data_IF_318992337046
#
_entry.id   IF_318992337046
#
_cell.length_a   1.000
_cell.length_b   1.000
_cell.length_c   1.000
_cell.angle_alpha   90.00
_cell.angle_beta   90.00
_cell.angle_gamma   90.00
#
_symmetry.space_group_name_H-M   'P 1'
#
loop_
_entity.id
_entity.type
_entity.pdbx_description
1 polymer ?
#
# COMPACT_ATOMS: atom_id res chain seq x y z
N UNK A 1 -25.00 -18.43 -23.99
CA UNK A 1 -25.19 -18.16 -22.80
C UNK A 1 -25.41 -17.00 -22.81
N UNK A 2 -26.82 -16.11 -22.81
CA UNK A 2 -26.89 -15.30 -22.95
C UNK A 2 -26.59 -14.22 -22.09
N UNK A 3 -25.71 -13.26 -22.31
CA UNK A 3 -24.78 -12.23 -21.97
C UNK A 3 -26.12 -10.96 -21.44
N UNK A 4 -26.37 -11.04 -20.48
CA UNK A 4 -27.55 -10.24 -19.72
C UNK A 4 -26.88 -8.95 -19.20
N UNK A 5 -26.96 -7.82 -19.75
CA UNK A 5 -27.02 -6.37 -20.01
C UNK A 5 -27.13 -6.07 -18.27
N UNK A 6 -28.29 -6.52 -17.98
CA UNK A 6 -28.53 -6.09 -16.23
C UNK A 6 -27.74 -7.03 -15.23
N UNK A 7 -27.03 -8.24 -15.68
CA UNK A 7 -25.67 -8.87 -14.94
C UNK A 7 -24.61 -8.04 -15.26
N UNK A 8 -24.38 -8.05 -16.34
CA UNK A 8 -23.00 -6.49 -16.12
C UNK A 8 -23.30 -5.34 -15.90
N UNK A 9 -24.34 -5.09 -15.45
CA UNK A 9 -24.68 -3.52 -14.60
C UNK A 9 -24.47 -3.45 -13.42
N UNK A 10 -24.98 -4.46 -13.09
CA UNK A 10 -24.82 -4.80 -11.75
C UNK A 10 -23.30 -5.70 -11.17
N UNK A 11 -22.50 -6.39 -11.73
CA UNK A 11 -21.09 -6.69 -11.71
C UNK A 11 -20.59 -5.14 -11.76
N UNK A 12 -20.83 -4.30 -12.15
CA UNK A 12 -19.68 -2.70 -12.43
C UNK A 12 -20.36 -1.62 -11.51
N UNK A 13 -21.67 -1.84 -10.80
CA UNK A 13 -21.91 -1.41 -9.94
C UNK A 13 -21.28 -1.60 -8.48
N UNK A 14 -21.30 -2.91 -8.86
CA UNK A 14 -20.40 -3.90 -7.19
C UNK A 14 -18.84 -3.07 -7.43
N UNK A 15 -18.11 -3.26 -8.42
CA UNK A 15 -17.01 -3.24 -8.96
C UNK A 15 -16.45 -1.47 -8.75
N UNK A 16 -17.53 -0.63 -8.89
CA UNK A 16 -17.04 0.90 -8.60
C UNK A 16 -16.93 1.10 -6.97
N UNK A 17 -18.79 0.26 -6.67
CA UNK A 17 -18.42 0.02 -5.27
C UNK A 17 -17.38 -0.11 -4.43
N UNK A 18 -16.78 -0.97 -4.80
CA UNK A 18 -15.22 -1.87 -4.39
C UNK A 18 -14.40 -1.03 -4.14
N UNK A 19 -14.21 -0.26 -5.70
CA UNK A 19 -12.95 0.51 -6.15
C UNK A 19 -13.06 1.77 -4.95
N UNK A 20 -14.46 2.32 -4.61
CA UNK A 20 -14.53 4.10 -3.50
C UNK A 20 -14.20 3.14 -2.29
N UNK A 21 -14.49 2.13 -1.76
CA UNK A 21 -13.76 1.34 -0.27
C UNK A 21 -12.82 1.18 -0.28
N UNK A 22 -12.03 0.52 -1.56
CA UNK A 22 -10.58 0.50 -1.23
C UNK A 22 -9.87 1.65 -1.50
N UNK A 23 -9.86 2.77 -2.00
CA UNK A 23 -9.42 4.05 -2.47
C UNK A 23 -9.37 4.73 -0.56
N UNK A 24 -10.61 4.79 0.11
CA UNK A 24 -10.44 4.56 1.48
C UNK A 24 -9.66 4.26 2.41
N UNK A 25 -9.28 3.25 2.20
CA UNK A 25 -8.80 2.22 2.66
C UNK A 25 -7.02 2.02 2.31
N UNK A 26 -6.81 3.00 1.25
CA UNK A 26 -5.60 3.57 0.29
C UNK A 26 -5.16 4.21 1.39
N UNK A 27 -5.80 5.28 1.21
CA UNK A 27 -5.82 6.42 2.12
C UNK A 27 -5.46 6.51 3.63
N UNK A 28 -5.85 5.23 4.49
CA UNK A 28 -5.58 5.07 5.90
C UNK A 28 -4.44 4.65 5.80
N UNK A 29 -4.18 3.56 4.95
CA UNK A 29 -2.68 2.29 4.73
C UNK A 29 -1.72 3.49 3.85
N UNK A 30 -1.69 4.55 3.72
CA UNK A 30 -1.11 5.33 3.79
C UNK A 30 -0.33 6.48 4.39
N UNK A 31 -1.48 6.88 5.16
CA UNK A 31 -1.20 7.61 7.32
C UNK A 31 -0.34 6.64 7.65
N UNK A 32 -0.58 5.33 7.91
CA UNK A 32 -0.15 4.31 8.80
C UNK A 32 1.32 4.20 8.27
N UNK A 33 1.13 4.05 6.74
CA UNK A 33 2.91 3.91 5.98
C UNK A 33 3.67 4.88 6.63
N UNK A 34 3.67 6.18 6.53
CA UNK A 34 3.97 7.61 6.48
C UNK A 34 4.41 7.68 7.78
N UNK A 35 3.63 7.25 8.83
CA UNK A 35 3.51 7.18 10.23
C UNK A 35 4.80 6.39 10.72
N UNK A 36 5.01 5.54 10.17
CA UNK A 36 6.11 4.25 10.68
C UNK A 36 7.11 4.80 10.43
N UNK A 37 7.23 5.66 8.97
CA UNK A 37 8.61 5.87 8.41
C UNK A 37 9.28 7.22 8.82
N UNK A 38 7.85 7.39 9.65
CA UNK A 38 8.32 9.25 10.53
C UNK A 38 9.52 8.15 11.43
N UNK A 39 8.63 7.34 12.46
CA UNK A 39 8.92 6.94 13.92
C UNK A 39 10.62 6.58 13.32
N UNK A 40 10.58 5.41 12.28
CA UNK A 40 11.43 4.46 12.36
C UNK A 40 12.92 5.78 12.14
N UNK A 41 12.60 6.51 11.15
CA UNK A 41 13.89 7.56 11.54
C UNK A 41 14.06 8.19 12.41
N UNK A 42 13.30 8.91 13.37
CA UNK A 42 13.35 9.50 14.33
C UNK A 42 13.83 8.28 15.47
N UNK A 43 13.21 7.63 15.93
CA UNK A 43 14.59 6.64 16.63
C UNK A 43 15.83 6.03 16.47
N UNK A 44 15.87 5.52 14.55
CA UNK A 44 17.23 5.25 14.34
C UNK A 44 17.97 6.86 14.51
N UNK A 45 17.96 7.97 14.54
CA UNK A 45 18.55 9.17 14.34
C UNK A 45 19.06 9.38 16.26
N UNK A 46 18.13 9.08 16.88
CA UNK A 46 18.22 9.21 18.86
C UNK A 46 19.40 7.69 19.06
N UNK A 47 19.42 6.67 18.12
CA UNK A 47 20.47 5.86 18.50
C UNK A 47 21.64 5.71 17.61
N UNK A 48 21.63 6.79 16.35
CA UNK A 48 22.78 7.01 16.53
C UNK A 48 23.65 8.42 17.00
N UNK A 49 22.95 9.56 17.66
CA UNK A 49 23.01 10.31 18.28
C UNK A 49 23.64 9.49 20.09
N UNK A 50 23.17 8.79 20.10
CA UNK A 50 23.54 7.65 21.62
C UNK A 50 24.82 7.03 21.25
N UNK A 51 24.96 6.11 20.32
CA UNK A 51 25.75 5.41 20.10
C UNK A 51 27.30 6.66 19.29
N UNK A 52 27.06 7.59 18.91
CA UNK A 52 28.26 8.62 18.76
C UNK A 52 28.79 8.98 20.15
N UNK A 53 27.88 9.53 21.18
CA UNK A 53 28.18 10.23 22.34
C UNK A 53 29.11 9.12 23.12
N UNK A 54 28.37 8.24 22.82
CA UNK A 54 29.48 6.96 24.27
C UNK A 54 30.73 6.24 22.99
N UNK A 55 30.48 6.16 21.65
CA UNK A 55 31.84 5.57 20.86
C UNK A 55 32.68 6.87 19.96
N UNK A 56 33.78 6.69 20.63
CA UNK A 56 34.76 7.51 19.48
C UNK A 56 35.09 6.87 18.66
N UNK A 57 34.27 7.49 17.65
CA UNK A 57 34.66 7.06 15.99
C UNK A 57 34.89 5.99 15.67
N UNK A 58 33.33 4.87 15.53
CA UNK A 58 33.23 3.30 15.07
C UNK A 58 32.91 3.51 13.82
N UNK A 59 33.40 3.32 12.95
CA UNK A 59 33.56 2.91 11.21
C UNK A 59 32.29 2.21 11.08
N UNK A 60 31.54 1.05 12.44
CA UNK A 60 30.34 0.10 12.00
C UNK A 60 29.45 0.67 12.97
N UNK A 61 29.08 2.19 13.45
CA UNK A 61 27.66 2.68 14.39
C UNK A 61 26.82 2.29 13.52
N UNK A 62 26.84 2.57 11.98
CA UNK A 62 25.73 2.48 10.81
C UNK A 62 25.37 0.86 11.37
N UNK A 63 25.82 0.04 11.16
CA UNK A 63 25.32 -1.75 11.56
C UNK A 63 24.85 -1.86 12.86
N UNK A 64 25.64 -1.65 14.27
CA UNK A 64 25.26 -1.24 15.53
C UNK A 64 23.93 -1.10 15.80
N UNK A 65 23.67 0.24 15.26
CA UNK A 65 21.97 0.97 15.61
C UNK A 65 21.06 -0.06 14.62
N UNK A 66 21.35 -0.27 13.43
CA UNK A 66 20.23 -1.33 12.50
C UNK A 66 20.45 -2.96 13.34
N UNK A 67 21.24 -3.32 14.25
CA UNK A 67 21.38 -4.70 15.41
C UNK A 67 20.99 -4.42 16.35
N UNK A 68 20.51 -3.21 16.72
CA UNK A 68 19.64 -2.97 17.96
C UNK A 68 18.08 -3.28 17.80
N UNK A 69 17.73 -4.18 18.52
CA UNK A 69 16.38 -5.25 18.37
C UNK A 69 14.65 -4.09 17.85
N UNK A 70 14.92 -3.03 18.96
CA UNK A 70 14.01 -2.20 18.83
C UNK A 70 13.63 -1.52 17.18
N UNK A 71 15.04 -0.87 16.60
CA UNK A 71 15.19 -0.07 15.46
C UNK A 71 15.15 -1.04 14.40
N UNK A 72 15.45 -2.54 14.56
CA UNK A 72 14.65 -3.36 13.33
C UNK A 72 13.54 -3.67 13.35
N UNK A 73 12.62 -4.20 14.74
CA UNK A 73 11.53 -4.15 14.88
C UNK A 73 10.55 -2.87 13.94
N UNK A 74 10.98 -1.85 14.20
CA UNK A 74 10.78 -0.56 13.80
C UNK A 74 10.87 -0.65 12.01
N UNK A 75 11.60 -0.97 11.35
CA UNK A 75 12.08 -1.26 10.29
C UNK A 75 11.07 -2.40 10.19
N UNK A 76 11.04 -3.32 10.31
CA UNK A 76 10.16 -4.18 10.23
C UNK A 76 8.51 -3.61 9.77
N UNK A 77 8.26 -3.46 10.95
CA UNK A 77 6.84 -2.96 10.78
C UNK A 77 6.67 -1.52 9.52
N UNK A 78 7.60 -0.67 9.35
CA UNK A 78 7.63 0.09 7.97
C UNK A 78 7.22 -0.32 7.13
N UNK A 79 8.69 -1.80 6.83
CA UNK A 79 8.54 -2.59 5.35
C UNK A 79 7.24 -3.10 5.31
N UNK A 80 7.24 -3.86 6.24
CA UNK A 80 5.00 -4.29 6.18
C UNK A 80 4.09 -3.45 5.76
N UNK A 81 4.15 -2.17 6.17
CA UNK A 81 2.91 -1.20 5.78
C UNK A 81 3.34 -0.77 4.35
N UNK A 82 4.65 -0.31 4.17
CA UNK A 82 5.10 -0.24 2.51
C UNK A 82 4.82 -1.64 1.41
N UNK A 83 4.62 -2.66 2.05
CA UNK A 83 4.33 -3.64 1.15
C UNK A 83 2.70 -3.39 0.92
N UNK A 84 1.85 -3.47 2.24
CA UNK A 84 0.80 -3.31 2.37
C UNK A 84 -0.02 -2.19 1.42
N UNK A 85 0.40 -1.29 1.43
CA UNK A 85 0.14 0.30 0.99
C UNK A 85 0.34 -0.30 -0.65
N UNK A 86 1.50 -0.62 -1.28
CA UNK A 86 1.89 -1.49 -2.47
C UNK A 86 0.69 -2.02 -3.26
N UNK A 87 0.40 -3.10 -2.29
CA UNK A 87 -0.30 -4.10 -2.64
C UNK A 87 -2.20 -4.03 -2.74
N UNK A 88 -1.97 -2.93 -1.79
CA UNK A 88 -3.69 -2.56 -2.23
C UNK A 88 -3.64 -1.49 -3.29
N UNK A 89 -2.55 -0.46 -3.53
CA UNK A 89 -2.50 0.23 -4.63
C UNK A 89 -2.01 -0.86 -5.91
N UNK A 90 -1.91 -1.92 -6.52
CA UNK A 90 -1.88 -2.78 -7.19
C UNK A 90 -3.28 -3.52 -7.33
N UNK A 91 -4.21 -3.57 -6.68
CA UNK A 91 -4.96 -4.01 -6.50
C UNK A 91 -6.43 -3.43 -7.32
N UNK A 92 -5.75 -1.62 -6.36
CA UNK A 92 -6.73 -0.64 -7.44
C UNK A 92 -7.05 -0.84 -8.31
N UNK A 93 -5.39 -1.01 -9.30
CA UNK A 93 -5.52 -0.61 -10.88
C UNK A 93 -6.19 -2.27 -11.32
N UNK A 94 -6.16 -3.53 -10.42
CA UNK A 94 -6.52 -4.31 -11.14
C UNK A 94 -7.96 -4.11 -11.55
N UNK A 95 -8.82 -3.54 -10.04
CA UNK A 95 -10.29 -3.33 -10.34
C UNK A 95 -10.89 -2.38 -11.43
N UNK A 96 -9.82 -1.23 -11.65
CA UNK A 96 -9.98 -0.35 -12.42
C UNK A 96 -9.90 -1.07 -13.72
N UNK A 97 -9.58 -2.28 -14.16
CA UNK A 97 -9.20 -2.76 -15.38
C UNK A 97 -10.56 -3.20 -15.67
N UNK A 98 -11.00 -4.18 -14.72
CA UNK A 98 -12.11 -4.86 -14.50
C UNK A 98 -13.28 -4.04 -15.12
N UNK A 99 -13.50 -2.59 -14.24
CA UNK A 99 -14.20 -1.95 -14.97
C UNK A 99 -14.06 -1.58 -15.97
N UNK A 100 -12.79 -1.22 -16.73
CA UNK A 100 -13.23 -1.04 -18.38
C UNK A 100 -13.52 -2.04 -19.06
N UNK A 101 -13.15 -3.59 -18.51
CA UNK A 101 -13.56 -5.17 -19.35
C UNK A 101 -14.62 -4.81 -18.89
N UNK A 102 -15.87 -4.63 -18.35
CA UNK A 102 -17.12 -4.88 -18.24
C UNK A 102 -18.17 -3.67 -19.34
N UNK A 103 -17.29 -2.32 -18.54
CA UNK A 103 -17.61 -1.35 -20.23
C UNK A 103 -17.22 -1.53 -21.27
N UNK A 104 -16.53 -2.05 -21.65
CA UNK A 104 -16.45 -2.56 -23.36
C UNK A 104 -16.93 -3.78 -23.19
N UNK A 105 -17.26 -4.52 -22.59
CA UNK A 105 -18.91 -5.83 -22.59
C UNK A 105 -19.81 -5.18 -23.26
N UNK A 106 -20.39 -4.23 -22.52
CA UNK A 106 -21.69 -3.44 -22.20
C UNK A 106 -21.86 -3.25 -23.66
N UNK A 107 -20.56 -1.96 -24.25
CA UNK A 107 -20.29 -1.47 -25.52
C UNK A 107 -20.04 -2.30 -26.26
N UNK A 108 -19.77 -3.44 -26.32
CA UNK A 108 -19.83 -4.94 -27.18
C UNK A 108 -21.42 -5.05 -27.64
N UNK A 109 -22.63 -5.55 -26.67
CA UNK A 109 -23.46 -5.46 -26.80
C UNK A 109 -24.29 -4.50 -27.25
N UNK A 110 -24.19 -3.22 -27.00
CA UNK A 110 -25.03 -2.09 -26.96
C UNK A 110 -24.69 -1.82 -28.87
N UNK A 111 -23.68 -2.19 -29.46
CA UNK A 111 -23.05 -2.41 -30.57
C UNK A 111 -23.88 -3.41 -32.01
N UNK A 112 -24.16 -4.78 -31.12
CA UNK A 112 -25.04 -5.70 -31.77
C UNK A 112 -26.30 -5.55 -32.20
N UNK A 113 -27.16 -4.46 -31.00
CA UNK A 113 -28.26 -4.37 -31.55
C UNK A 113 -28.79 -2.93 -31.61
#
# INVERSE_FOLDING_TARGET
>A
MEIDVEVIINKLEYKVNELTFRNKDLEKLGAIKDSLDEEYRCELIKEFLSLSLNNKNISITGDIARGNREIAQLRLNRDLAKIRYYSMKSSIENIKIEIEVLRGMLTWLSAEF
#
